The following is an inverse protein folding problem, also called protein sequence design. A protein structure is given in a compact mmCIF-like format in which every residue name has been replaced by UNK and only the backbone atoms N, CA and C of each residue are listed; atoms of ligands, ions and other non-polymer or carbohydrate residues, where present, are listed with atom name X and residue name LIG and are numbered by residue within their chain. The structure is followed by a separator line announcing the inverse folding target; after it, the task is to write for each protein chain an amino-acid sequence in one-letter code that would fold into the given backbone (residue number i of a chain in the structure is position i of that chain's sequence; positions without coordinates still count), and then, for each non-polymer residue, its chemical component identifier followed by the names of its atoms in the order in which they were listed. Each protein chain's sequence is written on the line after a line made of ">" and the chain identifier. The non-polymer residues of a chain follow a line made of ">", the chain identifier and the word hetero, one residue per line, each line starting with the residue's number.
data_IF_715687492542
#
_entry.id   IF_715687492542
#
_cell.length_a   1.000
_cell.length_b   1.000
_cell.length_c   1.000
_cell.angle_alpha   90.00
_cell.angle_beta   90.00
_cell.angle_gamma   90.00
#
_symmetry.space_group_name_H-M   'P 1'
#
loop_
_entity.id
_entity.type
_entity.pdbx_description
1 polymer ?
#
# COMPACT_ATOMS: atom_id res chain seq x y z
N UNK A 1 -2.15 11.30 -8.59
CA UNK A 1 -3.60 10.53 -8.54
C UNK A 1 -3.47 9.36 -8.96
N UNK A 2 -2.74 8.98 -10.42
CA UNK A 2 -2.93 7.56 -10.93
C UNK A 2 -2.20 6.34 -10.03
N UNK A 3 -1.07 6.55 -9.34
CA UNK A 3 -0.07 5.24 -8.57
C UNK A 3 -1.35 5.62 -7.28
N UNK A 4 -2.02 6.31 -6.84
CA UNK A 4 -2.85 5.99 -5.49
C UNK A 4 -3.83 5.66 -5.89
N UNK A 5 -4.85 5.64 -6.95
CA UNK A 5 -5.90 4.68 -7.18
C UNK A 5 -5.56 3.49 -7.76
N UNK A 6 -4.37 2.72 -7.66
CA UNK A 6 -4.08 1.60 -8.11
C UNK A 6 -3.24 0.81 -6.69
N UNK A 7 -3.00 1.56 -6.15
CA UNK A 7 -2.85 1.14 -4.71
C UNK A 7 -4.23 1.16 -3.67
N UNK A 8 -4.54 2.11 -4.05
CA UNK A 8 -6.18 1.98 -3.31
C UNK A 8 -6.87 0.57 -3.59
N UNK A 9 -7.09 0.59 -4.86
CA UNK A 9 -7.63 -0.84 -5.46
C UNK A 9 -6.90 -2.02 -4.85
N UNK A 10 -5.69 -1.84 -4.99
CA UNK A 10 -4.78 -3.20 -4.57
C UNK A 10 -5.03 -3.34 -3.11
N UNK A 11 -4.68 -2.92 -2.38
CA UNK A 11 -5.43 -2.84 -0.77
C UNK A 11 -6.63 -3.01 -0.52
N UNK A 12 -7.82 -2.01 -1.47
CA UNK A 12 -9.43 -3.10 -1.12
C UNK A 12 -9.81 -4.51 -1.79
N UNK A 13 -8.94 -4.46 -2.52
CA UNK A 13 -9.32 -6.07 -3.36
C UNK A 13 -8.56 -7.33 -2.77
N UNK A 14 -6.97 -6.68 -2.12
CA UNK A 14 -5.82 -7.61 -1.58
C UNK A 14 -5.38 -6.64 -0.22
N UNK A 15 -6.24 -6.74 0.78
CA UNK A 15 -5.69 -5.94 1.80
C UNK A 15 -4.22 -6.89 2.69
N UNK A 16 -3.83 -8.05 2.56
CA UNK A 16 -3.20 -8.90 2.33
C UNK A 16 -1.45 -8.84 1.97
N UNK A 17 -1.71 -7.49 1.22
CA UNK A 17 -0.61 -7.26 0.79
C UNK A 17 0.03 -6.27 1.40
N UNK A 18 -0.96 -5.33 2.19
CA UNK A 18 0.16 -4.45 3.12
C UNK A 18 0.46 -4.87 4.33
N UNK A 19 -0.30 -5.81 4.55
CA UNK A 19 0.72 -6.60 5.84
C UNK A 19 1.90 -7.25 5.72
N UNK A 20 1.97 -8.20 3.84
CA UNK A 20 3.04 -8.37 3.43
C UNK A 20 4.02 -7.30 3.21
N UNK A 21 3.87 -6.02 3.06
CA UNK A 21 4.82 -5.11 2.68
C UNK A 21 5.35 -4.23 4.38
N UNK A 22 4.23 -4.52 5.56
CA UNK A 22 4.89 -4.32 6.39
C UNK A 22 5.46 -5.39 7.44
N UNK A 23 5.77 -6.27 7.02
CA UNK A 23 6.51 -7.77 7.44
C UNK A 23 6.09 -8.31 8.18
N UNK A 24 4.71 -8.14 8.06
CA UNK A 24 3.47 -9.47 8.78
C UNK A 24 2.81 -10.21 8.69
N UNK A 25 2.21 -11.20 8.74
CA UNK A 25 1.45 -12.28 8.24
C UNK A 25 0.01 -12.02 7.98
N UNK A 26 0.17 -12.00 6.41
CA UNK A 26 -0.53 -11.84 5.43
C UNK A 26 -2.43 -12.25 6.43
N UNK A 27 -2.06 -13.45 7.09
CA UNK A 27 -3.52 -13.56 7.49
C UNK A 27 -3.65 -12.42 8.58
N UNK A 28 -3.38 -11.46 8.96
CA UNK A 28 -4.04 -10.68 9.93
C UNK A 28 -4.77 -9.56 9.37
N UNK A 29 -4.75 -9.44 7.82
CA UNK A 29 -5.81 -9.05 7.03
C UNK A 29 -6.97 -9.08 7.43
N UNK A 30 -7.55 -10.31 7.78
CA UNK A 30 -8.65 -10.88 8.35
C UNK A 30 -9.66 -10.22 9.10
N UNK A 31 -8.54 -9.87 10.10
CA UNK A 31 -8.76 -8.81 11.53
C UNK A 31 -9.09 -7.34 10.92
N UNK A 32 -9.07 -6.88 9.94
CA UNK A 32 -9.29 -5.32 9.30
C UNK A 32 -10.10 -5.10 8.18
N UNK A 33 -10.86 -4.05 8.56
CA UNK A 33 -11.31 -3.45 7.11
C UNK A 33 -10.32 -2.36 7.09
N UNK A 34 -10.31 -2.49 4.92
CA UNK A 34 -9.44 -1.56 4.43
C UNK A 34 -11.03 -0.06 4.28
N UNK A 35 -10.97 1.19 4.68
CA UNK A 35 -11.83 2.19 4.55
C UNK A 35 -11.39 3.30 4.40
N UNK A 36 -12.05 4.28 4.33
CA UNK A 36 -11.70 5.82 4.46
C UNK A 36 -12.86 6.27 5.31
N UNK A 37 -12.11 7.51 6.14
CA UNK A 37 -13.38 7.97 7.22
C UNK A 37 -13.46 9.53 6.60
N UNK A 38 -14.75 10.47 6.75
CA UNK A 38 -14.53 11.93 6.42
C UNK A 38 -14.50 12.67 7.93
N UNK A 39 -13.84 13.30 8.27
CA UNK A 39 -13.42 14.11 9.10
C UNK A 39 -14.45 15.84 8.69
N UNK A 40 -15.15 16.04 9.40
CA UNK A 40 -16.46 16.35 9.51
C UNK A 40 -16.16 17.77 9.09
N UNK A 41 -15.20 18.50 10.38
CA UNK A 41 -15.14 19.77 10.56
C UNK A 41 -13.84 20.34 9.15
N UNK A 42 -13.61 19.50 8.38
CA UNK A 42 -12.37 20.31 7.54
C UNK A 42 -12.68 19.72 6.10
N UNK A 43 -13.95 18.86 5.88
CA UNK A 43 -14.01 18.23 4.74
C UNK A 43 -13.36 17.49 3.97
N UNK A 44 -12.21 17.14 4.63
CA UNK A 44 -11.00 16.11 4.18
C UNK A 44 -11.42 14.64 4.37
N UNK A 45 -10.84 13.46 3.24
CA UNK A 45 -11.22 12.28 3.71
C UNK A 45 -9.70 11.84 4.38
N UNK A 46 -9.23 10.75 5.09
CA UNK A 46 -8.45 9.96 5.47
C UNK A 46 -9.23 8.53 4.83
N UNK A 47 -8.09 8.58 4.02
CA UNK A 47 -8.13 7.47 2.77
C UNK A 47 -6.81 6.38 3.14
N UNK A 48 -6.93 4.78 2.73
CA UNK A 48 -6.31 4.26 2.99
C UNK A 48 -6.16 3.70 4.65
N UNK A 49 -7.34 3.47 5.49
CA UNK A 49 -7.18 3.38 7.10
C UNK A 49 -7.58 1.74 6.73
N UNK A 50 -6.64 1.19 7.59
CA UNK A 50 -7.41 -0.39 7.80
C UNK A 50 -7.45 -0.19 9.69
N UNK A 51 -8.92 -0.75 9.79
CA UNK A 51 -9.09 -0.80 10.85
C UNK A 51 -9.20 -2.36 11.75
N UNK A 52 -8.82 -2.24 13.23
CA UNK A 52 -8.97 -3.24 13.43
C UNK A 52 -10.70 -3.69 13.53
N UNK A 53 -10.73 -5.05 13.22
CA UNK A 53 -12.13 -5.44 12.94
C UNK A 53 -12.55 -5.95 14.75
N UNK A 54 -11.78 -6.34 15.72
CA UNK A 54 -11.59 -7.01 16.84
C UNK A 54 -11.51 -5.72 18.29
N UNK A 55 -12.02 -6.36 18.94
CA UNK A 55 -12.12 -4.86 19.95
C UNK A 55 -10.58 -5.41 20.88
N UNK A 56 -9.44 -5.68 20.33
CA UNK A 56 -8.41 -6.24 20.88
C UNK A 56 -7.30 -4.78 20.99
N UNK A 57 -7.15 -4.63 22.10
CA UNK A 57 -6.66 -2.99 23.10
C UNK A 57 -5.58 -2.84 22.41
N UNK A 58 -4.31 -3.89 22.15
CA UNK A 58 -3.33 -3.81 21.73
C UNK A 58 -2.54 -3.35 19.94
N UNK A 59 -3.69 -4.20 19.55
CA UNK A 59 -3.91 -4.13 17.72
C UNK A 59 -4.29 -2.69 17.18
N UNK A 60 -3.17 -2.65 16.50
CA UNK A 60 -2.85 -0.98 16.20
C UNK A 60 -3.95 -0.72 14.66
N UNK A 61 -4.27 0.20 14.58
CA UNK A 61 -4.85 0.57 13.26
C UNK A 61 -4.16 0.98 12.56
N UNK A 62 -3.93 1.06 11.08
CA UNK A 62 -2.73 1.64 10.10
C UNK A 62 -3.30 2.36 9.22
N UNK A 63 -2.59 3.68 9.09
CA UNK A 63 -3.04 4.32 8.19
C UNK A 63 -1.77 3.97 6.94
N UNK A 64 -2.12 3.73 5.74
CA UNK A 64 -1.29 3.97 4.60
C UNK A 64 -1.46 5.01 3.32
N UNK A 65 -0.18 5.60 3.20
CA UNK A 65 0.46 6.62 2.71
C UNK A 65 1.14 5.99 1.63
N UNK A 66 0.85 6.71 0.21
CA UNK A 66 1.39 6.54 -1.07
C UNK A 66 1.91 7.27 -1.71
N UNK A 67 3.48 7.40 -1.64
CA UNK A 67 4.11 8.92 -1.83
C UNK A 67 4.72 8.89 -3.30
N UNK A 68 4.45 8.85 -4.79
CA UNK A 68 5.70 8.74 -5.55
C UNK A 68 5.75 9.91 -6.36
N UNK A 69 5.45 11.43 -5.72
CA UNK A 69 6.62 12.61 -6.40
C UNK A 69 7.01 12.97 -5.02
N UNK A 70 7.75 14.03 -4.77
CA UNK A 70 8.51 14.57 -3.98
C UNK A 70 7.44 15.76 -3.42
N UNK A 71 6.94 15.64 -2.27
CA UNK A 71 5.88 16.74 -1.56
C UNK A 71 6.41 16.94 -0.49
N UNK A 72 6.78 18.45 0.16
CA UNK A 72 7.56 18.78 1.04
C UNK A 72 6.43 18.74 2.23
N UNK A 73 4.83 18.55 1.96
CA UNK A 73 4.24 19.04 3.07
C UNK A 73 3.26 17.80 3.37
N UNK A 74 3.79 16.70 2.62
CA UNK A 74 3.56 15.04 2.94
C UNK A 74 3.25 14.76 4.69
N UNK A 75 4.74 15.43 5.27
CA UNK A 75 4.09 15.09 6.79
C UNK A 75 3.15 15.97 7.64
N UNK A 76 3.29 17.00 7.74
CA UNK A 76 2.04 18.70 7.34
C UNK A 76 0.99 17.47 7.55
N UNK A 77 0.80 17.34 6.26
CA UNK A 77 -0.30 16.50 5.71
C UNK A 77 -1.02 15.60 6.76
N UNK A 78 0.19 14.47 6.62
CA UNK A 78 -0.58 13.29 7.42
C UNK A 78 -0.76 13.37 8.72
N UNK A 79 -0.06 13.81 9.61
CA UNK A 79 -0.34 13.91 11.23
C UNK A 79 -1.15 15.28 11.34
N UNK A 80 -1.28 16.39 10.31
CA UNK A 80 -2.65 17.22 10.90
C UNK A 80 -3.56 16.01 10.77
N UNK A 81 -4.07 15.63 9.83
CA UNK A 81 -5.26 14.24 9.27
C UNK A 81 -5.42 13.33 10.30
N UNK A 82 -4.44 12.58 10.59
CA UNK A 82 -4.40 11.69 11.75
C UNK A 82 -4.93 12.54 13.33
N UNK A 83 -4.09 13.59 13.57
CA UNK A 83 -4.76 13.97 14.67
C UNK A 83 -5.93 14.67 14.60
N UNK A 84 -6.22 15.04 14.15
CA UNK A 84 -7.51 15.61 13.27
C UNK A 84 -8.93 14.52 13.95
N UNK A 85 -8.27 13.14 13.07
CA UNK A 85 -8.97 11.76 13.30
C UNK A 85 -9.29 11.36 14.67
N UNK A 86 -8.46 11.74 14.55
CA UNK A 86 -7.87 11.16 16.10
C UNK A 86 -9.04 11.97 17.66
N UNK A 87 -8.85 13.41 17.42
CA UNK A 87 -9.95 14.27 18.02
C UNK A 87 -11.14 14.06 17.92
N UNK A 88 -12.04 13.44 16.45
CA UNK A 88 -12.70 13.06 16.30
C UNK A 88 -13.46 11.94 16.61
N UNK A 89 -12.47 11.26 16.30
CA UNK A 89 -13.15 9.31 16.79
C UNK A 89 -12.56 8.90 17.85
N UNK A 90 -11.74 9.53 18.78
CA UNK A 90 -11.20 8.99 19.98
C UNK A 90 -11.18 7.03 19.73
N UNK A 91 -9.99 6.96 18.53
CA UNK A 91 -10.10 5.35 18.83
C UNK A 91 -9.78 4.65 19.88
N UNK A 92 -9.75 3.07 20.03
CA UNK A 92 -9.09 2.66 21.40
C UNK A 92 -8.28 1.95 21.28
N UNK A 93 -7.90 2.03 19.80
CA UNK A 93 -6.87 1.16 19.34
C UNK A 93 -5.44 2.36 19.00
N UNK A 94 -3.72 1.57 19.37
CA UNK A 94 -2.62 2.48 18.89
C UNK A 94 -2.97 2.71 17.71
N UNK A 95 -2.37 3.94 17.02
CA UNK A 95 -2.18 4.36 15.66
C UNK A 95 -0.80 3.48 15.40
N UNK A 96 -0.57 3.45 14.05
CA UNK A 96 0.43 3.71 13.08
C UNK A 96 -0.07 4.37 11.82
N UNK A 97 1.52 4.52 11.10
CA UNK A 97 1.51 5.12 9.32
C UNK A 97 2.31 3.89 8.56
N UNK A 98 1.90 3.92 8.05
CA UNK A 98 3.09 3.63 6.88
C UNK A 98 2.69 4.09 5.51
N UNK A 99 4.05 4.81 4.97
CA UNK A 99 4.19 5.56 4.09
C UNK A 99 4.71 4.93 2.95
N UNK A 100 4.51 4.52 1.93
CA UNK A 100 4.91 3.32 1.02
C UNK A 100 5.56 4.77 -0.23
N UNK A 101 7.53 4.62 -0.54
CA UNK A 101 7.69 5.21 -1.77
C UNK A 101 8.21 4.54 -2.18
N UNK A 102 7.99 4.84 -3.70
CA UNK A 102 9.17 4.11 -4.54
C UNK A 102 10.58 3.87 -4.44
N UNK A 103 11.16 5.22 -4.35
CA UNK A 103 12.93 5.57 -3.36
C UNK A 103 12.71 6.44 -2.44
N UNK A 104 13.75 6.14 -1.76
CA UNK A 104 14.52 7.49 -0.64
C UNK A 104 14.75 8.63 -1.34
N UNK A 105 15.03 8.50 -2.66
CA UNK A 105 15.06 10.02 -3.65
C UNK A 105 13.95 10.52 -3.48
N UNK A 106 12.92 9.90 -3.46
CA UNK A 106 11.18 10.82 -3.03
C UNK A 106 10.87 11.76 -1.87
N UNK A 107 11.78 10.80 -0.94
CA UNK A 107 10.75 11.23 0.58
C UNK A 107 10.98 12.68 0.52
N UNK A 108 10.88 13.59 1.43
CA UNK A 108 11.40 15.19 1.72
C UNK A 108 10.91 14.61 3.22
N UNK A 109 12.29 14.60 3.75
CA UNK A 109 12.20 14.44 5.41
C UNK A 109 12.14 16.20 5.92
N UNK A 110 11.07 16.09 6.78
CA UNK A 110 11.50 17.26 7.92
C UNK A 110 11.53 16.71 9.16
N UNK A 111 12.85 16.91 9.41
CA UNK A 111 13.36 16.70 11.06
C UNK A 111 13.13 17.26 11.74
N UNK A 112 13.00 18.88 11.69
CA UNK A 112 12.38 19.95 12.75
C UNK A 112 11.38 19.24 13.35
N UNK A 113 10.06 19.18 12.76
CA UNK A 113 9.08 19.11 13.32
C UNK A 113 8.57 17.56 13.76
N UNK A 114 8.79 16.74 12.88
CA UNK A 114 8.33 15.73 13.26
C UNK A 114 9.51 14.44 13.32
N UNK A 115 10.57 14.92 14.17
CA UNK A 115 11.88 13.47 14.26
C UNK A 115 11.56 12.72 15.34
N UNK A 116 10.63 13.19 16.06
CA UNK A 116 9.88 11.86 17.05
C UNK A 116 9.06 11.21 17.02
N UNK A 117 8.36 12.18 16.10
CA UNK A 117 7.30 10.75 15.26
C UNK A 117 7.80 9.71 14.20
N UNK A 118 8.92 10.27 13.61
CA UNK A 118 9.56 9.27 12.46
C UNK A 118 10.66 8.60 12.50
N UNK A 119 11.33 9.08 14.39
CA UNK A 119 11.60 7.83 14.71
C UNK A 119 11.23 7.01 15.59
N UNK A 120 9.75 6.57 16.53
CA UNK A 120 9.39 6.37 16.54
C UNK A 120 8.72 4.45 15.77
N UNK A 121 8.46 3.74 17.11
CA UNK A 121 8.10 2.69 16.21
C UNK A 121 6.42 2.52 15.48
N UNK A 122 6.04 4.11 15.78
CA UNK A 122 4.36 4.11 14.96
C UNK A 122 5.01 4.57 13.69
N UNK A 123 5.85 4.77 12.86
CA UNK A 123 5.82 5.40 11.68
C UNK A 123 7.10 4.81 10.98
N UNK A 124 6.23 3.75 10.38
CA UNK A 124 7.16 3.08 9.21
C UNK A 124 7.19 3.68 7.87
N UNK A 125 8.26 4.03 7.36
CA UNK A 125 8.83 3.99 5.36
C UNK A 125 8.89 3.03 5.26
N UNK A 126 8.67 2.93 3.35
CA UNK A 126 8.58 1.43 2.81
C UNK A 126 8.88 2.39 1.75
N UNK A 127 10.99 1.85 1.63
CA UNK A 127 10.86 1.91 -0.15
C UNK A 127 10.83 0.95 -0.96
N UNK A 128 10.24 0.60 -1.83
CA UNK A 128 10.13 0.10 -2.75
C UNK A 128 11.10 -0.85 -3.16
N UNK A 129 12.19 -0.19 -3.80
CA UNK A 129 13.81 -0.13 -4.09
C UNK A 129 14.56 -1.06 -2.71
N UNK A 130 14.33 -0.82 -1.64
CA UNK A 130 15.22 -1.27 -1.05
C UNK A 130 14.53 -2.38 0.27
N UNK A 131 13.26 -2.99 -0.96
CA UNK A 131 12.93 -3.90 0.23
C UNK A 131 14.04 -5.57 0.14
N UNK A 132 13.67 -6.72 1.46
CA UNK A 132 15.08 -7.10 1.68
C UNK A 132 14.70 -8.31 1.02
N UNK A 133 15.67 -9.69 0.53
CA UNK A 133 15.37 -10.55 -0.73
C UNK A 133 14.18 -11.49 -0.07
N UNK A 134 14.02 -11.29 1.43
CA UNK A 134 12.93 -12.22 1.84
C UNK A 134 11.64 -11.99 1.76
N UNK A 135 11.39 -10.47 1.30
CA UNK A 135 10.36 -9.76 0.53
C UNK A 135 9.56 -10.71 -0.01
N UNK A 136 10.98 -10.41 -1.44
CA UNK A 136 10.46 -10.55 -2.87
C UNK A 136 10.21 -12.41 -2.88
N UNK A 137 9.60 -12.96 -1.58
CA UNK A 137 9.09 -14.37 -1.90
C UNK A 137 7.17 -14.36 -1.72
N UNK A 138 6.86 -13.07 -1.20
CA UNK A 138 5.77 -12.41 -0.80
C UNK A 138 4.96 -11.93 -2.26
N UNK A 139 4.17 -12.89 -2.53
CA UNK A 139 2.99 -12.37 -3.96
C UNK A 139 3.10 -11.43 -4.12
N UNK A 140 2.33 -10.45 -2.55
CA UNK A 140 1.77 -9.11 -2.58
C UNK A 140 3.03 -8.17 -2.75
N UNK A 141 4.34 -8.32 -2.12
CA UNK A 141 5.60 -7.89 -2.47
C UNK A 141 5.70 -7.62 -4.26
N UNK A 142 6.15 -9.04 -4.76
CA UNK A 142 6.15 -8.80 -6.19
C UNK A 142 4.99 -8.20 -7.04
N UNK A 143 3.86 -8.34 -6.79
CA UNK A 143 2.77 -7.30 -7.08
C UNK A 143 3.07 -5.98 -7.22
N UNK A 144 3.53 -5.37 -5.74
CA UNK A 144 3.30 -4.71 -5.79
C UNK A 144 4.71 -3.55 -6.35
N UNK A 145 5.73 -4.17 -6.28
CA UNK A 145 7.06 -3.65 -6.84
C UNK A 145 6.67 -3.82 -8.34
N UNK A 146 5.82 -4.03 -9.13
CA UNK A 146 5.57 -4.17 -10.32
C UNK A 146 5.74 -2.70 -10.77
N UNK A 147 4.64 -1.89 -9.93
CA UNK A 147 4.09 -0.51 -10.05
C UNK A 147 5.70 0.13 -10.18
N UNK A 148 6.97 -0.22 -9.91
CA UNK A 148 8.54 0.29 -10.13
C UNK A 148 9.17 0.20 -10.68
N UNK A 149 8.83 -1.41 -11.40
CA UNK A 149 10.01 -2.40 -12.59
C UNK A 149 10.05 -1.09 -12.96
N UNK A 150 11.04 -1.52 -14.13
CA UNK A 150 11.80 -0.82 -15.13
C UNK A 150 10.86 -1.13 -16.44
N UNK A 151 10.54 -0.56 -17.62
CA UNK A 151 9.56 -0.80 -19.07
C UNK A 151 10.22 -2.21 -19.42
N UNK A 152 11.26 -2.30 -19.22
CA UNK A 152 11.65 -3.44 -20.26
C UNK A 152 11.20 -4.96 -19.37
N UNK A 153 11.53 -4.83 -18.32
CA UNK A 153 11.54 -6.50 -17.33
C UNK A 153 10.01 -6.20 -16.82
N UNK A 154 8.97 -5.40 -16.60
CA UNK A 154 8.06 -4.99 -16.20
C UNK A 154 6.90 -6.37 -16.30
N UNK A 155 6.67 -6.55 -17.69
CA UNK A 155 5.89 -7.69 -18.32
C UNK A 155 6.28 -8.92 -18.34
N UNK A 156 7.89 -9.67 -17.98
CA UNK A 156 8.51 -10.32 -17.50
C UNK A 156 8.04 -10.59 -15.84
N UNK A 157 8.45 -9.92 -15.17
CA UNK A 157 7.85 -9.89 -13.79
C UNK A 157 6.30 -10.05 -13.28
N UNK A 158 5.49 -9.59 -14.36
CA UNK A 158 3.50 -9.68 -14.01
C UNK A 158 3.67 -11.21 -14.15
N UNK A 159 4.30 -11.81 -15.81
CA UNK A 159 4.04 -13.11 -15.57
C UNK A 159 4.43 -13.69 -14.38
N UNK A 160 5.62 -13.56 -13.70
CA UNK A 160 6.41 -14.41 -12.79
C UNK A 160 5.01 -14.37 -11.96
N UNK A 161 4.47 -13.58 -11.63
CA UNK A 161 3.52 -12.74 -10.14
C UNK A 161 2.47 -13.82 -10.63
N UNK A 162 1.87 -13.81 -12.15
CA UNK A 162 0.76 -14.61 -12.03
C UNK A 162 1.25 -15.88 -12.35
N UNK A 163 2.21 -16.52 -12.56
CA UNK A 163 2.68 -17.85 -12.57
C UNK A 163 2.76 -18.28 -11.14
N UNK A 164 2.58 -17.40 -10.16
CA UNK A 164 2.92 -17.38 -8.62
C UNK A 164 1.39 -17.59 -8.06
N UNK A 165 0.92 -16.79 -8.52
CA UNK A 165 -0.61 -16.75 -8.41
C UNK A 165 -1.58 -17.93 -8.30
N UNK A 166 -1.30 -18.10 -9.73
CA UNK A 166 -1.46 -19.49 -10.31
C UNK A 166 -0.95 -20.58 -9.42
N UNK A 167 -0.60 -20.86 -8.57
CA UNK A 167 0.52 -21.90 -7.76
C UNK A 167 -0.49 -21.56 -6.31
N UNK A 168 -0.35 -20.46 -5.79
CA UNK A 168 -0.61 -20.02 -4.39
C UNK A 168 -1.86 -19.63 -4.03
N UNK A 169 -3.08 -19.42 -5.11
CA UNK A 169 -4.13 -19.02 -5.04
C UNK A 169 -5.37 -20.28 -5.48
N UNK A 170 -5.64 -20.68 -4.55
CA UNK A 170 -6.73 -22.09 -4.90
C UNK A 170 -8.67 -21.49 -5.24
N UNK A 171 -8.66 -20.15 -5.15
CA UNK A 171 -10.07 -19.62 -5.50
C UNK A 171 -10.03 -18.72 -6.75
N UNK A 172 -10.74 -19.42 -7.61
CA UNK A 172 -10.81 -18.91 -9.17
C UNK A 172 -10.64 -16.92 -9.59
N UNK A 173 -12.21 -16.98 -8.69
CA UNK A 173 -12.75 -15.25 -8.59
C UNK A 173 -11.42 -14.39 -8.00
N UNK A 174 -11.03 -14.71 -7.04
CA UNK A 174 -9.36 -14.48 -6.54
C UNK A 174 -8.59 -13.96 -7.18
N UNK A 175 -8.40 -15.13 -7.64
CA UNK A 175 -6.91 -15.45 -9.24
C UNK A 175 -7.40 -14.28 -10.73
N UNK A 176 -8.64 -14.50 -10.83
CA UNK A 176 -9.07 -13.62 -12.00
C UNK A 176 -8.84 -12.03 -11.64
N UNK A 177 -9.17 -11.70 -9.98
CA UNK A 177 -9.13 -10.05 -9.94
C UNK A 177 -7.56 -9.98 -9.23
N UNK A 178 -7.29 -11.05 -9.01
CA UNK A 178 -5.56 -10.53 -8.37
C UNK A 178 -4.94 -10.54 -10.23
N UNK A 179 -4.93 -11.33 -11.64
CA UNK A 179 -4.57 -11.46 -12.97
C UNK A 179 -5.02 -9.85 -13.61
N UNK A 180 -6.39 -9.27 -13.25
CA UNK A 180 -7.10 -8.17 -13.76
C UNK A 180 -5.94 -6.85 -12.82
N UNK A 181 -5.47 -6.71 -12.11
CA UNK A 181 -5.25 -5.55 -10.99
C UNK A 181 -3.41 -6.07 -11.60
N UNK A 182 -2.82 -7.16 -12.14
CA UNK A 182 -1.89 -6.62 -12.26
C UNK A 182 -1.65 -6.36 -13.94
N UNK A 183 -2.45 -6.92 -14.62
CA UNK A 183 -3.06 -6.25 -16.26
C UNK A 183 -3.20 -4.95 -16.17
N UNK A 184 -3.61 -4.51 -15.11
CA UNK A 184 -3.84 -3.24 -15.04
C UNK A 184 -2.90 -2.21 -14.37
N UNK A 185 -1.87 -2.66 -13.59
CA UNK A 185 -0.32 -2.14 -13.42
C UNK A 185 0.15 -1.92 -14.69
N UNK A 186 0.47 -3.40 -15.57
CA UNK A 186 1.26 -3.26 -16.72
C UNK A 186 0.61 -2.23 -17.85
N UNK A 187 -0.64 -2.34 -17.67
CA UNK A 187 -1.44 -1.24 -19.16
C UNK A 187 -0.40 0.24 -18.79
N UNK A 188 -1.06 1.18 -17.13
CA UNK A 188 -0.61 1.79 -16.79
C UNK A 188 1.05 2.51 -17.23
N UNK A 189 1.72 1.10 -17.49
CA UNK A 189 2.92 1.28 -17.35
C UNK A 189 3.53 1.22 -18.48
N UNK A 190 3.43 0.68 -19.52
CA UNK A 190 3.22 0.38 -21.01
C UNK A 190 1.72 0.81 -21.81
N UNK A 191 1.31 1.97 -22.11
CA UNK A 191 0.31 2.82 -22.79
C UNK A 191 0.69 2.18 -24.12
N UNK A 192 1.51 1.99 -24.75
CA UNK A 192 1.26 1.47 -26.00
C UNK A 192 0.99 0.09 -26.23
N UNK A 193 1.11 -0.46 -25.31
CA UNK A 193 0.73 -1.92 -25.53
C UNK A 193 -0.92 -2.14 -25.24
N UNK A 194 -1.50 -3.30 -25.96
CA UNK A 194 -2.77 -3.50 -25.51
C UNK A 194 -2.78 -4.40 -24.76
N UNK A 195 -4.15 -5.15 -24.10
CA UNK A 195 -4.60 -5.81 -22.92
C UNK A 195 -4.08 -6.94 -23.52
N UNK A 196 -4.57 -7.38 -24.69
CA UNK A 196 -4.55 -8.60 -25.60
C UNK A 196 -2.74 -9.19 -25.76
N UNK A 197 -2.22 -8.34 -26.25
CA UNK A 197 -0.29 -8.03 -26.02
C UNK A 197 0.20 -8.43 -25.03
N UNK A 198 -0.76 -8.28 -23.61
CA UNK A 198 0.03 -8.26 -22.54
C UNK A 198 -0.44 -10.02 -22.08
N UNK A 199 -1.78 -10.40 -22.68
CA UNK A 199 -2.49 -11.53 -22.21
C UNK A 199 -1.52 -12.66 -23.02
N UNK A 200 -1.07 -11.99 -24.32
CA UNK A 200 -0.20 -13.28 -25.13
C UNK A 200 0.82 -13.28 -24.99
N UNK A 201 1.35 -12.37 -24.63
CA UNK A 201 2.87 -12.44 -24.00
C UNK A 201 3.09 -13.15 -22.75
#
# INVERSE_FOLDING_TARGET
>A
MKTDTIFYSLFQEFPSFFFELIDRPPNEATAYEFTSREVKQLAFRMDGLFLPTTAEPEQPFYLAEVQFQPDPDLYYRIFGELFLYLGQYKPVHPWRVAIIYPSRSIEREDTLQFQELLTSQRVRRIYLDELPAAAERSLGVKVVKLVIEPEQTAAEKARESIALARQELSDPIVLRDLINLIETIIVYKLPQKSREEIAIM
#
